data_IF_013680766900
#
_entry.id   IF_013680766900
#
_cell.length_a   1.000
_cell.length_b   1.000
_cell.length_c   1.000
_cell.angle_alpha   90.00
_cell.angle_beta   90.00
_cell.angle_gamma   90.00
#
_symmetry.space_group_name_H-M   'P 1'
#
loop_
_entity.id
_entity.type
_entity.pdbx_description
1 polymer ?
#
# COMPACT_ATOMS: atom_id res chain seq x y z
N UNK A 1 14.62 -7.35 -0.68
CA UNK A 1 14.07 -8.76 -0.74
C UNK A 1 14.09 -9.81 0.56
N UNK A 2 13.44 -10.18 0.51
CA UNK A 2 13.72 -11.22 1.58
C UNK A 2 12.51 -12.39 1.37
N UNK A 3 13.16 -13.26 1.86
CA UNK A 3 12.65 -15.03 1.97
C UNK A 3 11.74 -15.01 3.38
N UNK A 4 10.58 -15.38 2.92
CA UNK A 4 9.85 -16.00 4.68
C UNK A 4 9.57 -17.27 4.83
N UNK A 5 8.37 -17.69 5.41
CA UNK A 5 7.34 -18.82 5.24
C UNK A 5 6.51 -18.96 3.89
N UNK A 6 6.29 -17.64 4.03
CA UNK A 6 4.76 -17.94 2.62
C UNK A 6 5.77 -17.46 1.22
N UNK A 7 7.24 -17.57 1.51
CA UNK A 7 7.76 -16.94 0.11
C UNK A 7 8.68 -16.39 -0.34
N UNK A 8 9.19 -16.03 -1.31
CA UNK A 8 9.82 -14.39 -2.23
C UNK A 8 8.74 -13.18 -1.68
N UNK A 9 9.64 -12.37 -0.94
CA UNK A 9 8.56 -10.81 -1.22
C UNK A 9 9.93 -9.44 -1.70
N UNK A 10 9.45 -8.85 -2.23
CA UNK A 10 10.13 -7.74 -2.53
C UNK A 10 9.55 -6.42 -1.69
N UNK A 11 9.83 -5.65 -1.47
CA UNK A 11 9.02 -4.45 -0.67
C UNK A 11 9.77 -3.13 -1.04
N UNK A 12 9.11 -1.79 -1.10
CA UNK A 12 9.51 -0.67 -1.45
C UNK A 12 8.88 0.25 -0.48
N UNK A 13 9.42 1.16 0.57
CA UNK A 13 8.81 2.16 1.01
C UNK A 13 9.22 3.29 0.83
N UNK A 14 8.00 3.85 0.41
CA UNK A 14 8.69 5.81 0.25
C UNK A 14 7.27 6.39 1.02
N UNK A 15 8.06 7.55 1.71
CA UNK A 15 7.76 8.89 2.19
C UNK A 15 6.33 9.90 1.38
N UNK A 16 5.46 10.17 1.98
CA UNK A 16 4.29 10.74 0.65
C UNK A 16 4.00 12.31 1.91
N UNK A 17 3.75 11.87 2.86
CA UNK A 17 3.63 13.81 3.91
C UNK A 17 4.44 13.24 5.51
N UNK A 18 4.33 14.30 6.11
CA UNK A 18 4.71 14.10 7.19
C UNK A 18 3.89 12.60 7.85
N UNK A 19 4.51 12.30 9.17
CA UNK A 19 3.83 10.72 9.50
C UNK A 19 3.01 10.14 8.74
N UNK A 20 3.47 9.76 7.19
CA UNK A 20 2.48 8.97 5.69
C UNK A 20 3.64 8.23 5.38
N UNK A 21 3.87 7.22 4.78
CA UNK A 21 4.54 6.26 3.99
C UNK A 21 3.43 5.13 3.00
N UNK A 22 3.94 4.93 1.92
CA UNK A 22 4.00 4.43 1.13
C UNK A 22 4.47 2.80 1.06
N UNK A 23 3.78 1.80 0.70
CA UNK A 23 4.68 0.39 0.72
C UNK A 23 4.24 0.16 -0.23
N UNK A 24 4.94 -0.45 -1.28
CA UNK A 24 4.55 -1.23 -2.59
C UNK A 24 5.27 -2.58 -1.95
N UNK A 25 4.42 -3.74 -2.50
CA UNK A 25 4.82 -5.29 -2.07
C UNK A 25 4.52 -6.13 -2.63
N UNK A 26 5.85 -6.86 -3.29
CA UNK A 26 5.40 -8.14 -4.04
C UNK A 26 5.53 -9.31 -3.57
N UNK A 27 4.96 -10.21 -3.27
CA UNK A 27 4.47 -11.11 -2.82
C UNK A 27 3.60 -12.86 -3.35
N UNK A 28 3.93 -13.53 -2.69
CA UNK A 28 2.97 -14.56 -2.84
C UNK A 28 1.58 -14.06 -2.61
N UNK A 29 0.77 -14.16 -3.21
CA UNK A 29 -0.82 -14.30 -3.40
C UNK A 29 -1.38 -15.50 -3.47
N UNK A 30 -3.19 -15.13 -3.37
CA UNK A 30 -3.36 -16.18 -4.14
C UNK A 30 -3.95 -16.83 -5.43
N UNK A 31 -2.59 -18.04 -5.58
CA UNK A 31 -2.74 -18.47 -6.89
C UNK A 31 -1.27 -18.63 -7.62
N UNK A 32 -0.92 -17.40 -7.21
CA UNK A 32 0.34 -16.62 -7.72
C UNK A 32 1.27 -15.57 -7.18
N UNK A 33 1.83 -14.71 -7.70
CA UNK A 33 2.31 -13.57 -7.30
C UNK A 33 1.61 -12.06 -7.13
N UNK A 34 1.86 -11.45 -6.19
CA UNK A 34 0.51 -10.55 -5.62
C UNK A 34 1.58 -9.20 -5.63
N UNK A 35 1.20 -7.86 -6.38
CA UNK A 35 1.61 -6.73 -6.06
C UNK A 35 0.62 -6.02 -5.49
N UNK A 36 0.95 -5.11 -4.56
CA UNK A 36 -0.15 -4.22 -3.86
C UNK A 36 0.14 -3.06 -3.25
N UNK A 37 0.07 -1.82 -3.30
CA UNK A 37 0.09 -0.90 -2.66
C UNK A 37 -0.73 -0.46 -1.28
N UNK A 38 0.16 0.07 -0.27
CA UNK A 38 -0.30 0.28 1.36
C UNK A 38 0.05 1.57 1.73
N UNK A 39 -0.93 2.60 2.00
CA UNK A 39 -0.86 3.40 2.34
C UNK A 39 -0.46 3.13 4.19
N UNK A 40 0.41 3.82 5.11
CA UNK A 40 0.27 3.68 6.42
C UNK A 40 0.44 5.11 7.03
N UNK A 41 0.05 5.32 8.24
CA UNK A 41 0.45 6.19 8.87
C UNK A 41 0.89 6.24 10.31
N UNK A 42 1.52 7.50 10.68
CA UNK A 42 1.98 6.93 11.97
C UNK A 42 0.88 7.15 13.25
N UNK A 43 1.16 6.36 13.90
CA UNK A 43 0.00 6.18 15.36
C UNK A 43 0.52 7.38 16.36
N UNK A 44 -0.37 8.00 17.69
CA UNK A 44 0.13 8.69 18.20
C UNK A 44 1.60 8.05 19.47
N UNK A 45 1.28 6.96 19.30
CA UNK A 45 2.40 6.15 20.10
C UNK A 45 3.78 6.12 19.21
N UNK A 46 3.78 6.93 17.84
CA UNK A 46 5.08 6.42 16.78
C UNK A 46 5.07 5.39 15.95
N UNK A 47 3.83 4.19 16.30
CA UNK A 47 3.33 3.17 15.51
C UNK A 47 2.93 3.05 13.95
N UNK A 48 3.70 2.75 13.20
CA UNK A 48 3.29 2.81 11.74
C UNK A 48 2.31 1.85 11.77
N UNK A 49 0.92 1.96 11.30
CA UNK A 49 -0.40 1.45 11.00
C UNK A 49 -0.93 1.69 10.05
N UNK A 50 -1.68 0.16 9.28
CA UNK A 50 -2.41 0.69 8.42
C UNK A 50 -3.91 0.49 8.57
N UNK A 51 -4.91 0.65 8.16
CA UNK A 51 -6.16 0.52 8.76
C UNK A 51 -6.87 0.48 7.75
N UNK A 52 -7.56 -0.51 7.54
CA UNK A 52 -8.37 -0.45 5.81
C UNK A 52 -9.71 -0.83 6.80
N UNK A 53 -10.55 0.78 6.06
CA UNK A 53 -12.02 0.56 6.76
C UNK A 53 -13.03 -0.18 5.26
N UNK A 54 -13.40 -1.45 6.00
CA UNK A 54 -14.35 -2.00 5.23
C UNK A 54 -15.55 -2.19 6.11
N UNK A 55 -16.77 -1.05 5.91
CA UNK A 55 -18.30 -1.23 5.67
C UNK A 55 -18.44 -0.84 7.36
N UNK A 56 -17.87 1.05 7.42
CA UNK A 56 -18.36 1.19 8.35
C UNK A 56 -19.40 3.09 7.65
N UNK A 57 -20.71 2.80 7.48
CA UNK A 57 -21.90 4.08 7.63
C UNK A 57 -21.72 4.34 9.20
N UNK A 58 -21.82 6.32 8.79
CA UNK A 58 -22.14 6.69 10.25
C UNK A 58 -21.37 6.75 11.52
N UNK A 59 -20.08 7.05 11.37
CA UNK A 59 -19.93 7.78 12.57
C UNK A 59 -18.83 8.83 11.88
N UNK A 60 -19.10 10.06 12.92
CA UNK A 60 -18.24 11.34 12.70
C UNK A 60 -16.71 11.13 12.87
N UNK A 61 -16.53 9.70 13.73
CA UNK A 61 -15.05 9.65 13.70
C UNK A 61 -14.61 8.37 12.89
N UNK A 62 -15.27 8.12 11.95
CA UNK A 62 -14.80 7.13 10.54
C UNK A 62 -14.09 7.48 9.98
N UNK A 63 -12.76 7.37 10.89
CA UNK A 63 -10.93 7.52 9.94
C UNK A 63 -11.50 6.70 8.39
N UNK A 64 -12.17 6.89 7.08
CA UNK A 64 -11.88 6.57 5.97
C UNK A 64 -10.39 5.93 5.75
N UNK A 65 -10.94 4.32 5.58
CA UNK A 65 -9.57 3.57 5.46
C UNK A 65 -8.07 4.72 4.79
N UNK A 66 -6.77 4.08 5.20
CA UNK A 66 -5.55 3.89 4.69
C UNK A 66 -5.31 3.33 3.05
N UNK A 67 -4.73 4.27 2.26
CA UNK A 67 -4.51 4.18 0.82
C UNK A 67 -4.23 2.60 0.70
N UNK A 68 -5.32 1.93 0.03
CA UNK A 68 -4.96 0.74 -0.52
C UNK A 68 -5.09 0.71 -2.35
N UNK A 69 -4.43 -0.60 -2.45
CA UNK A 69 -4.30 -0.65 -4.55
C UNK A 69 -4.12 -1.87 -4.59
N UNK A 70 -4.38 -2.63 -5.18
CA UNK A 70 -3.77 -3.80 -6.06
C UNK A 70 -3.36 -3.62 -7.41
N UNK A 71 -2.28 -3.46 -7.34
CA UNK A 71 -1.44 -2.86 -8.59
C UNK A 71 -1.45 -4.15 -9.99
N UNK A 72 -1.02 -5.27 -9.34
CA UNK A 72 -1.04 -6.39 -10.02
C UNK A 72 -0.82 -7.97 -10.00
N UNK A 73 -1.56 -8.99 -10.51
CA UNK A 73 -1.29 -10.22 -10.19
C UNK A 73 -1.27 -11.21 -11.21
N UNK A 74 -0.20 -12.00 -10.82
CA UNK A 74 0.39 -13.42 -12.03
C UNK A 74 0.42 -14.69 -11.36
N UNK A 75 -0.87 -15.45 -12.33
CA UNK A 75 -0.91 -17.17 -11.70
C UNK A 75 0.45 -17.75 -12.00
N UNK A 76 1.03 -18.52 -11.43
CA UNK A 76 1.45 -19.59 -11.11
C UNK A 76 2.63 -19.77 -10.11
N UNK A 77 3.72 -19.86 -10.29
CA UNK A 77 5.08 -20.43 -9.36
C UNK A 77 5.53 -19.20 -9.36
N UNK A 78 5.41 -18.90 -7.53
CA UNK A 78 6.18 -18.13 -7.11
C UNK A 78 7.77 -18.15 -6.81
N UNK A 79 8.77 -17.55 -7.39
CA UNK A 79 10.16 -17.73 -6.97
C UNK A 79 10.93 -16.56 -7.37
N UNK A 80 12.09 -16.46 -7.00
CA UNK A 80 12.38 -15.36 -6.40
C UNK A 80 12.58 -14.55 -7.67
N UNK A 81 13.26 -15.14 -8.58
CA UNK A 81 13.42 -14.35 -10.24
C UNK A 81 12.05 -13.48 -11.00
N UNK A 82 10.90 -14.34 -10.17
CA UNK A 82 9.72 -13.54 -10.98
C UNK A 82 9.24 -12.61 -9.95
N UNK A 83 8.99 -12.72 -8.66
CA UNK A 83 8.73 -11.75 -7.96
C UNK A 83 9.53 -10.19 -7.62
N UNK A 84 10.88 -10.76 -7.92
CA UNK A 84 12.19 -9.56 -8.17
C UNK A 84 11.72 -8.79 -9.48
N UNK A 85 11.29 -9.42 -10.90
CA UNK A 85 11.18 -8.75 -12.23
C UNK A 85 9.45 -8.20 -12.00
N UNK A 86 8.66 -8.60 -11.27
CA UNK A 86 7.24 -8.13 -11.46
C UNK A 86 7.82 -6.62 -10.40
N UNK A 87 8.48 -6.92 -8.79
CA UNK A 87 8.21 -5.88 -8.20
C UNK A 87 9.34 -4.33 -8.99
N UNK A 88 10.43 -5.04 -9.83
CA UNK A 88 11.09 -3.67 -10.73
C UNK A 88 10.24 -3.30 -11.42
N UNK A 89 9.25 -4.21 -12.46
CA UNK A 89 8.38 -3.66 -13.36
C UNK A 89 7.09 -2.77 -12.58
N UNK A 90 6.62 -2.66 -11.43
CA UNK A 90 5.85 -1.94 -10.70
C UNK A 90 6.40 -0.33 -10.31
N UNK A 91 7.90 -0.90 -9.87
CA UNK A 91 8.85 0.36 -9.69
C UNK A 91 9.05 1.82 -10.84
N UNK A 92 8.49 1.16 -11.92
CA UNK A 92 8.79 2.14 -13.04
C UNK A 92 7.56 3.53 -13.04
N UNK A 93 6.53 2.71 -12.29
CA UNK A 93 4.87 3.44 -12.17
C UNK A 93 4.88 4.50 -10.89
N UNK A 94 6.49 4.37 -9.92
CA UNK A 94 6.07 4.69 -8.06
C UNK A 94 5.86 5.93 -8.06
N UNK A 95 5.77 6.87 -8.99
CA UNK A 95 5.65 8.25 -9.00
C UNK A 95 4.35 8.43 -9.53
N UNK A 96 3.72 7.53 -9.91
CA UNK A 96 2.10 7.70 -10.25
C UNK A 96 1.06 6.79 -9.32
N UNK A 97 1.84 5.81 -8.75
CA UNK A 97 0.93 5.58 -7.43
C UNK A 97 1.38 6.06 -6.13
N UNK A 98 2.49 7.22 -5.85
CA UNK A 98 2.97 8.03 -5.04
C UNK A 98 2.17 8.75 -4.96
N UNK A 99 1.75 9.70 -6.42
CA UNK A 99 0.82 10.57 -6.75
C UNK A 99 -0.98 10.79 -6.51
N UNK A 100 -1.29 9.40 -6.70
CA UNK A 100 -2.55 8.07 -6.08
C UNK A 100 -2.55 8.50 -5.05
N UNK A 101 -1.73 8.00 -3.70
CA UNK A 101 -1.88 8.00 -2.66
C UNK A 101 -1.83 9.20 -1.86
N UNK A 102 -0.84 10.28 -2.43
CA UNK A 102 -1.16 11.56 -2.00
C UNK A 102 -2.33 12.50 -2.32
N UNK A 103 -2.62 12.22 -3.45
CA UNK A 103 -4.16 12.91 -3.61
C UNK A 103 -5.28 11.79 -2.82
N UNK A 104 -5.31 10.91 -2.52
CA UNK A 104 -6.04 10.39 -1.93
C UNK A 104 -6.42 10.50 -0.39
N UNK A 105 -5.39 10.83 0.30
CA UNK A 105 -4.85 11.69 1.31
C UNK A 105 -5.18 13.17 1.46
N UNK A 106 -4.74 14.09 0.12
CA UNK A 106 -5.37 15.32 -0.19
C UNK A 106 -6.77 15.85 -0.89
N UNK A 107 -8.36 15.00 -0.67
CA UNK A 107 -8.98 15.14 -0.92
C UNK A 107 -9.58 14.92 0.47
N UNK A 108 -8.90 14.41 1.26
CA UNK A 108 -9.84 14.18 2.81
C UNK A 108 -9.47 15.11 3.59
N UNK A 109 -8.44 15.73 3.59
CA UNK A 109 -7.75 16.98 4.63
C UNK A 109 -9.12 18.83 3.81
N UNK A 110 -9.29 18.35 2.46
CA UNK A 110 -10.26 19.29 1.71
C UNK A 110 -12.02 19.58 2.60
N UNK A 111 -12.31 17.78 2.75
CA UNK A 111 -13.46 17.68 3.61
C UNK A 111 -13.92 17.68 4.72
N UNK A 112 -12.70 17.63 5.54
CA UNK A 112 -13.02 17.95 7.17
C UNK A 112 -12.11 19.78 7.38
N UNK A 113 -12.09 20.39 6.37
CA UNK A 113 -11.38 21.89 6.68
C UNK A 113 -12.74 22.73 6.74
N UNK A 114 -13.58 21.96 5.90
CA UNK A 114 -14.99 23.09 5.72
C UNK A 114 -16.42 22.86 6.69
N UNK A 115 -16.09 22.28 7.59
CA UNK A 115 -17.12 22.02 8.46
C UNK A 115 -17.35 23.17 9.77
#
# INVERSE_FOLDING_TARGET
>A
MSKDPHGWSAETTVDIAEGKHLTIRTRRGRGGILTEAKGYHQSSSGAWSHTMVIGVASSADASEGDYYKLLDHHDGRVTEPRVRAQHEATLVRIEAIKAEAVAHYGSREHLHAGA
#
